data_IF_372671799818
#
_entry.id   IF_372671799818
#
_cell.length_a   1.000
_cell.length_b   1.000
_cell.length_c   1.000
_cell.angle_alpha   90.00
_cell.angle_beta   90.00
_cell.angle_gamma   90.00
#
_symmetry.space_group_name_H-M   'P 1'
#
loop_
_entity.id
_entity.type
_entity.pdbx_description
1 polymer ?
#
# COMPACT_ATOMS: atom_id res chain seq x y z
N UNK A 1 -0.63 31.43 7.25
CA UNK A 1 -0.99 30.85 6.54
C UNK A 1 -0.37 29.09 6.95
N UNK A 2 -1.05 28.75 7.17
CA UNK A 2 -1.48 27.30 7.04
C UNK A 2 -0.38 26.90 5.79
N UNK A 3 0.34 25.92 5.65
CA UNK A 3 1.02 24.77 4.72
C UNK A 3 -0.16 24.02 4.71
N UNK A 4 0.09 23.65 3.05
CA UNK A 4 -0.60 22.43 3.12
C UNK A 4 0.13 21.53 2.27
N UNK A 5 0.58 20.20 2.97
CA UNK A 5 1.04 19.11 2.63
C UNK A 5 0.33 17.75 2.06
N UNK A 6 0.71 17.77 0.82
CA UNK A 6 0.00 16.62 0.12
C UNK A 6 0.88 15.04 0.17
N UNK A 7 0.32 13.97 0.63
CA UNK A 7 1.78 12.75 0.68
C UNK A 7 1.13 11.59 -0.55
N UNK A 8 2.07 11.41 -1.32
CA UNK A 8 1.24 10.52 -2.29
C UNK A 8 1.77 9.20 -1.87
N UNK A 9 0.91 8.28 -1.37
CA UNK A 9 1.15 6.66 -0.74
C UNK A 9 1.04 6.68 0.72
N UNK A 10 0.84 6.25 1.35
CA UNK A 10 0.83 5.59 3.21
C UNK A 10 1.02 4.83 3.59
N UNK A 11 2.03 4.09 3.06
CA UNK A 11 2.60 2.88 3.82
C UNK A 11 4.24 3.37 4.06
N UNK A 12 5.10 3.16 4.35
CA UNK A 12 6.29 3.38 4.95
C UNK A 12 6.75 4.71 5.48
N UNK A 13 7.43 5.15 3.87
CA UNK A 13 7.99 6.59 3.79
C UNK A 13 6.77 7.67 4.02
N UNK A 14 5.63 7.50 3.10
CA UNK A 14 4.61 8.03 3.67
C UNK A 14 3.94 8.45 4.82
N UNK A 15 3.38 7.28 5.43
CA UNK A 15 2.90 7.88 6.60
C UNK A 15 4.00 8.49 7.82
N UNK A 16 5.38 8.00 7.46
CA UNK A 16 6.59 8.33 8.45
C UNK A 16 6.57 9.96 8.40
N UNK A 17 6.70 10.42 6.88
CA UNK A 17 6.99 11.56 6.44
C UNK A 17 5.75 12.81 7.25
N UNK A 18 4.40 11.91 6.97
CA UNK A 18 3.07 12.50 7.40
C UNK A 18 2.76 13.18 9.08
N UNK A 19 3.40 11.86 10.20
CA UNK A 19 3.27 11.81 11.00
C UNK A 19 4.33 12.72 11.98
N UNK A 20 5.59 12.78 10.96
CA UNK A 20 6.96 13.58 11.39
C UNK A 20 6.31 14.81 11.03
N UNK A 21 5.34 15.46 10.23
CA UNK A 21 5.75 16.48 9.24
C UNK A 21 4.63 17.20 10.85
N UNK A 22 3.19 16.78 10.94
CA UNK A 22 2.55 17.17 11.99
C UNK A 22 3.11 17.17 13.34
N UNK A 23 3.81 16.32 14.02
CA UNK A 23 4.89 16.62 15.63
C UNK A 23 5.79 17.69 15.03
N UNK A 24 5.98 18.12 13.87
CA UNK A 24 7.09 19.52 14.06
C UNK A 24 5.98 20.38 13.99
N UNK A 25 4.98 20.79 13.60
CA UNK A 25 3.73 21.84 13.39
C UNK A 25 2.41 21.49 12.93
N UNK A 26 2.38 21.92 14.17
CA UNK A 26 0.35 21.10 14.13
C UNK A 26 -0.70 22.05 13.67
N UNK A 27 -0.23 23.38 13.09
CA UNK A 27 -0.98 24.15 11.78
C UNK A 27 -0.97 23.63 10.54
N UNK A 28 0.21 22.58 10.33
CA UNK A 28 -0.08 22.05 9.16
C UNK A 28 -1.27 21.20 8.35
N UNK A 29 -1.87 21.42 7.15
CA UNK A 29 -3.20 20.83 6.44
C UNK A 29 -1.69 19.46 5.92
N UNK A 30 -2.60 18.02 6.20
CA UNK A 30 -1.89 17.38 5.65
C UNK A 30 -3.06 16.47 5.25
N UNK A 31 -2.41 15.72 4.49
CA UNK A 31 -3.38 15.00 3.64
C UNK A 31 -2.72 14.33 2.69
N UNK A 32 -2.56 12.21 3.45
CA UNK A 32 -2.52 11.11 2.42
C UNK A 32 -3.55 10.56 1.60
N UNK A 33 -2.89 10.10 0.07
CA UNK A 33 -3.06 9.46 -0.73
C UNK A 33 -3.14 8.47 -0.83
N UNK A 34 -4.43 7.16 -0.59
CA UNK A 34 -3.17 5.76 -0.82
C UNK A 34 -4.75 5.56 -1.59
N UNK A 35 -3.72 4.40 -2.69
CA UNK A 35 -4.25 3.92 -4.14
C UNK A 35 -5.26 2.62 -3.45
N UNK A 36 -4.41 2.08 -2.76
CA UNK A 36 -4.75 0.35 -2.25
C UNK A 36 -6.20 1.09 -1.08
N UNK A 37 -6.79 -0.34 -0.39
CA UNK A 37 -7.73 -0.07 0.76
C UNK A 37 -7.19 0.23 2.14
N UNK A 38 -5.50 0.04 2.12
CA UNK A 38 -5.20 0.31 3.89
C UNK A 38 -3.94 1.01 3.55
N UNK A 39 -3.33 1.61 4.81
CA UNK A 39 -2.32 2.30 5.01
C UNK A 39 -1.33 2.04 6.16
N UNK A 40 -0.18 2.20 6.06
CA UNK A 40 0.76 1.79 7.10
C UNK A 40 0.62 0.06 7.73
N UNK A 41 0.32 -0.70 6.70
CA UNK A 41 0.59 -2.03 7.30
C UNK A 41 2.34 -2.65 7.13
N UNK A 42 2.24 -3.53 7.51
CA UNK A 42 3.04 -4.30 7.88
C UNK A 42 3.55 -5.18 6.21
N UNK A 43 4.22 -4.43 5.08
CA UNK A 43 4.52 -5.30 4.07
C UNK A 43 5.16 -6.18 4.53
N UNK A 44 6.31 -6.40 5.14
CA UNK A 44 7.28 -7.23 5.45
C UNK A 44 6.43 -8.34 6.13
N UNK A 45 5.40 -8.34 6.85
CA UNK A 45 4.88 -9.57 7.65
C UNK A 45 4.30 -10.30 6.65
N UNK A 46 4.37 -10.18 5.24
CA UNK A 46 2.94 -10.73 4.43
C UNK A 46 3.28 -12.15 4.23
N UNK A 47 4.98 -12.68 3.91
CA UNK A 47 5.19 -13.92 3.84
C UNK A 47 4.76 -14.43 5.37
N UNK A 48 4.87 -13.79 6.57
CA UNK A 48 5.15 -14.90 7.98
C UNK A 48 3.40 -14.68 8.36
N UNK A 49 2.68 -14.18 7.43
CA UNK A 49 0.96 -14.52 7.35
C UNK A 49 1.18 -15.48 6.75
N UNK A 50 1.72 -15.84 5.13
CA UNK A 50 1.03 -17.13 4.17
C UNK A 50 1.76 -18.40 5.30
N UNK A 51 2.99 -17.97 5.81
CA UNK A 51 3.80 -19.25 6.50
C UNK A 51 3.10 -19.67 7.61
N UNK A 52 2.30 -18.90 7.97
CA UNK A 52 1.24 -18.84 9.97
C UNK A 52 2.39 -18.76 10.91
N UNK A 53 3.57 -18.00 10.71
CA UNK A 53 3.72 -17.62 12.00
C UNK A 53 2.93 -16.24 12.45
N UNK A 54 2.42 -15.40 11.64
CA UNK A 54 1.34 -13.98 11.59
C UNK A 54 0.18 -15.36 12.07
N UNK A 55 -0.88 -14.90 12.79
CA UNK A 55 -1.95 -16.34 13.19
C UNK A 55 -3.04 -15.40 12.57
N UNK A 56 -2.69 -14.13 12.56
CA UNK A 56 -4.36 -13.14 12.49
C UNK A 56 -4.03 -12.09 11.36
N UNK A 57 -4.88 -11.68 10.38
CA UNK A 57 -4.63 -11.17 9.25
C UNK A 57 -4.64 -9.58 9.43
N UNK A 58 -5.46 -9.34 10.79
CA UNK A 58 -5.29 -7.76 11.49
C UNK A 58 -4.02 -7.33 12.05
N UNK A 59 -3.40 -8.05 12.77
CA UNK A 59 -1.86 -7.78 13.46
C UNK A 59 -0.86 -7.33 11.91
N UNK A 60 -1.38 -7.74 10.62
CA UNK A 60 -0.51 -6.83 9.35
C UNK A 60 -0.94 -5.16 9.74
N UNK A 61 -1.80 -4.87 9.86
CA UNK A 61 -2.29 -3.57 9.55
C UNK A 61 -2.10 -2.75 11.36
N UNK A 62 -1.32 -1.74 11.20
CA UNK A 62 -0.69 -0.88 12.23
C UNK A 62 -0.81 0.74 12.70
N UNK A 63 -2.14 1.30 11.72
CA UNK A 63 -2.72 2.36 11.70
C UNK A 63 -4.33 2.28 10.92
N UNK A 64 -5.11 2.83 11.07
CA UNK A 64 -6.17 2.72 10.13
C UNK A 64 -6.38 4.41 9.59
N UNK A 65 -6.88 4.88 8.91
CA UNK A 65 -7.50 6.36 8.52
C UNK A 65 -8.08 6.78 9.33
N UNK A 66 -9.00 6.65 10.77
CA UNK A 66 -9.44 7.16 11.72
C UNK A 66 -8.63 7.16 12.51
N UNK A 67 -7.85 6.07 12.94
CA UNK A 67 -6.64 6.82 13.95
C UNK A 67 -5.63 7.40 13.78
N UNK A 68 -5.17 7.80 12.67
CA UNK A 68 -4.19 8.66 12.10
C UNK A 68 -5.06 10.08 12.14
N UNK A 69 -6.17 10.48 12.06
CA UNK A 69 -7.26 11.47 12.61
C UNK A 69 -7.29 11.68 14.13
N UNK A 70 -7.50 10.60 14.49
CA UNK A 70 -7.30 10.86 16.07
C UNK A 70 -6.35 11.19 16.74
N UNK A 71 -5.11 10.38 16.35
CA UNK A 71 -3.70 10.52 16.82
C UNK A 71 -3.08 12.00 16.17
N UNK A 72 -3.38 11.96 14.91
CA UNK A 72 -1.95 13.18 14.06
C UNK A 72 -3.00 14.27 13.60
N UNK A 73 -4.60 14.13 13.25
CA UNK A 73 -5.27 15.23 12.51
C UNK A 73 -4.57 15.03 10.96
N UNK A 74 -4.39 13.91 10.95
CA UNK A 74 -4.20 13.59 9.28
C UNK A 74 -4.72 13.09 8.77
N UNK A 75 -5.52 13.58 7.38
CA UNK A 75 -6.71 13.38 6.77
C UNK A 75 -6.12 11.88 5.85
N UNK A 76 -6.54 10.96 5.96
CA UNK A 76 -5.89 9.58 4.68
C UNK A 76 -7.65 9.44 4.12
N UNK A 77 -7.13 9.21 2.67
CA UNK A 77 -7.92 8.74 1.54
C UNK A 77 -7.36 7.70 1.27
N UNK A 78 -8.13 6.59 1.86
CA UNK A 78 -7.58 5.13 0.82
C UNK A 78 -8.55 5.42 -0.49
N UNK A 79 -8.21 4.54 -1.65
CA UNK A 79 -8.81 3.92 -2.81
C UNK A 79 -8.57 5.23 -3.46
N UNK A 80 -8.29 6.11 -3.22
CA UNK A 80 -7.31 7.58 -3.83
C UNK A 80 -6.75 6.90 -5.06
N UNK A 81 -6.33 7.20 -6.11
CA UNK A 81 -5.40 7.47 -6.79
C UNK A 81 -5.32 8.77 -7.32
N UNK A 82 -3.54 8.95 -7.02
CA UNK A 82 -3.22 10.48 -7.67
C UNK A 82 -2.98 10.27 -9.49
N UNK A 83 -3.49 10.84 -9.96
CA UNK A 83 -3.35 10.25 -11.32
C UNK A 83 -2.12 11.74 -12.28
N UNK A 84 -1.99 12.67 -11.53
CA UNK A 84 -1.18 13.92 -12.41
C UNK A 84 -1.02 14.63 -11.27
N UNK A 85 0.09 15.13 -11.59
CA UNK A 85 0.84 15.96 -10.88
C UNK A 85 1.09 17.58 -12.03
N UNK A 86 0.12 18.76 -11.69
CA UNK A 86 0.80 19.87 -12.14
C UNK A 86 1.74 21.05 -11.22
N UNK A 87 2.72 21.26 -11.44
CA UNK A 87 3.80 21.78 -10.89
C UNK A 87 3.96 23.02 -11.16
N UNK A 88 2.90 23.67 -12.22
CA UNK A 88 3.25 24.95 -12.35
C UNK A 88 1.98 25.73 -11.16
N UNK A 89 0.69 24.96 -11.60
CA UNK A 89 -0.35 25.37 -11.02
C UNK A 89 -0.55 24.77 -9.10
N UNK A 90 0.46 24.27 -9.18
CA UNK A 90 0.30 23.40 -7.51
C UNK A 90 -0.61 22.55 -7.00
N UNK A 91 -0.91 21.83 -8.12
CA UNK A 91 -2.22 20.78 -7.78
C UNK A 91 -2.05 19.28 -8.14
N UNK A 92 -2.61 18.10 -7.47
CA UNK A 92 -2.63 16.77 -7.93
C UNK A 92 -3.88 16.63 -8.54
N UNK A 93 -4.22 15.33 -9.35
CA UNK A 93 -5.54 15.18 -10.04
C UNK A 93 -5.72 13.96 -9.10
N UNK A 94 -6.67 13.52 -8.47
CA UNK A 94 -7.28 12.95 -7.75
C UNK A 94 -8.14 12.17 -8.09
N UNK A 95 -8.04 10.55 -8.19
CA UNK A 95 -9.86 9.99 -8.58
C UNK A 95 -10.12 9.15 -7.43
N UNK A 96 -11.01 9.38 -6.95
CA UNK A 96 -11.50 8.22 -5.90
C UNK A 96 -11.86 7.04 -6.60
N UNK A 97 -11.25 5.62 -6.25
CA UNK A 97 -11.25 4.25 -7.47
C UNK A 97 -12.79 3.72 -6.82
N UNK A 98 -13.83 4.25 -5.94
CA UNK A 98 -15.03 3.43 -5.43
C UNK A 98 -15.86 4.19 -6.22
N UNK A 99 -15.74 5.55 -6.17
CA UNK A 99 -17.01 6.76 -6.52
C UNK A 99 -16.70 6.77 -8.58
N UNK A 100 -15.73 6.65 -9.06
CA UNK A 100 -14.97 7.22 -10.07
C UNK A 100 -14.91 8.80 -10.09
N UNK A 101 -15.34 9.59 -9.42
CA UNK A 101 -15.17 10.90 -9.22
C UNK A 101 -13.64 11.40 -9.24
N UNK A 102 -12.92 12.27 -10.24
CA UNK A 102 -11.95 12.90 -10.65
C UNK A 102 -11.78 14.67 -9.95
N UNK A 103 -11.14 14.89 -9.15
CA UNK A 103 -11.04 16.34 -8.16
C UNK A 103 -9.86 16.49 -8.14
N UNK A 104 -9.52 18.32 -8.34
CA UNK A 104 -8.13 18.80 -8.14
C UNK A 104 -7.93 19.15 -6.85
N UNK A 105 -6.77 18.50 -6.12
CA UNK A 105 -6.34 19.19 -4.84
C UNK A 105 -4.83 19.89 -5.15
N UNK A 106 -5.21 20.91 -4.07
CA UNK A 106 -4.16 21.95 -4.33
C UNK A 106 -3.06 21.71 -3.70
N UNK A 107 -1.71 22.14 -3.60
CA UNK A 107 -0.16 21.69 -2.21
C UNK A 107 0.42 22.86 -1.78
N UNK A 108 1.40 23.08 -1.15
CA UNK A 108 2.24 23.71 -0.82
C UNK A 108 3.78 22.89 -1.36
N UNK A 109 3.48 21.66 -0.40
CA UNK A 109 4.75 20.81 -0.81
C UNK A 109 3.76 19.33 -1.03
N UNK A 110 4.74 18.56 -2.08
CA UNK A 110 4.32 17.13 -2.15
C UNK A 110 5.23 16.44 -1.99
N UNK A 111 4.96 15.46 -1.59
CA UNK A 111 5.87 14.40 -0.99
C UNK A 111 5.51 13.06 -1.88
N UNK A 112 6.50 12.26 -2.52
CA UNK A 112 6.06 11.10 -3.33
C UNK A 112 6.66 10.25 -2.87
N UNK A 113 5.56 9.20 -2.38
CA UNK A 113 6.31 8.20 -1.46
C UNK A 113 5.39 6.68 -2.10
N UNK A 114 5.06 6.46 -3.50
CA UNK A 114 4.39 5.48 -3.90
C UNK A 114 5.04 4.38 -4.30
N UNK A 115 6.19 4.22 -3.68
CA UNK A 115 7.01 2.75 -3.71
C UNK A 115 7.53 1.90 -5.09
N UNK A 116 7.29 0.74 -5.55
CA UNK A 116 8.09 0.16 -6.32
C UNK A 116 6.57 -0.59 -6.74
N UNK A 117 6.88 -1.60 -8.08
CA UNK A 117 6.19 -2.45 -8.23
C UNK A 117 6.81 -3.95 -8.44
N UNK A 118 6.43 -5.24 -8.40
CA UNK A 118 6.42 -6.13 -9.14
C UNK A 118 6.73 -6.20 -10.49
N UNK A 119 7.86 -7.15 -10.81
CA UNK A 119 8.17 -6.78 -12.34
C UNK A 119 7.62 -8.54 -12.69
N UNK A 120 6.30 -7.91 -13.91
CA UNK A 120 5.61 -9.14 -14.35
C UNK A 120 7.24 -9.91 -15.63
N UNK A 121 7.89 -10.39 -16.07
CA UNK A 121 8.60 -10.92 -17.43
C UNK A 121 7.42 -10.86 -18.44
N UNK A 122 8.21 -10.91 -19.50
CA UNK A 122 7.45 -10.80 -20.82
C UNK A 122 7.05 -12.56 -21.16
N UNK A 123 6.62 -13.14 -20.49
CA UNK A 123 6.89 -14.35 -20.79
C UNK A 123 5.18 -14.92 -21.35
N UNK A 124 4.60 -15.88 -22.31
CA UNK A 124 3.77 -15.85 -22.87
C UNK A 124 2.71 -16.73 -21.30
N UNK A 125 1.51 -16.71 -21.39
CA UNK A 125 1.04 -16.91 -20.11
C UNK A 125 1.27 -16.40 -18.88
N UNK A 126 1.83 -15.21 -18.29
CA UNK A 126 2.14 -14.48 -17.38
C UNK A 126 0.87 -13.38 -16.31
N UNK A 127 -0.01 -13.65 -17.06
CA UNK A 127 -1.41 -13.15 -16.45
C UNK A 127 -2.53 -14.29 -16.54
N UNK A 128 -2.10 -15.69 -16.30
CA UNK A 128 -3.17 -16.85 -15.80
C UNK A 128 -3.14 -16.98 -14.15
N UNK A 129 -4.27 -17.30 -13.85
CA UNK A 129 -5.43 -16.92 -12.71
C UNK A 129 -4.64 -17.27 -11.58
N UNK A 130 -3.42 -18.66 -11.66
CA UNK A 130 -2.66 -19.55 -11.05
C UNK A 130 -1.31 -18.50 -10.40
N UNK A 131 -1.00 -17.26 -11.67
CA UNK A 131 0.61 -16.60 -11.07
C UNK A 131 -0.08 -15.43 -10.07
N UNK A 132 0.77 -14.92 -9.31
CA UNK A 132 0.36 -14.34 -7.65
C UNK A 132 1.70 -13.75 -7.83
N UNK A 133 2.11 -12.52 -7.34
CA UNK A 133 3.04 -11.49 -7.14
C UNK A 133 2.63 -11.45 -4.92
N UNK A 134 3.58 -11.35 -4.37
CA UNK A 134 3.50 -11.17 -3.15
C UNK A 134 4.08 -9.92 -2.80
N UNK A 135 3.09 -9.05 -3.25
CA UNK A 135 3.97 -7.30 -2.69
C UNK A 135 2.70 -6.11 -1.75
N UNK A 136 0.97 -6.32 -2.03
CA UNK A 136 0.18 -6.04 -1.19
C UNK A 136 -0.81 -7.01 -0.35
N UNK A 137 -1.09 -6.25 0.72
CA UNK A 137 -2.23 -7.50 1.31
C UNK A 137 -3.23 -7.98 0.34
N UNK A 138 -3.68 -7.54 -0.56
CA UNK A 138 -4.83 -7.83 -1.54
C UNK A 138 -4.38 -9.72 -2.56
N UNK A 139 -2.64 -9.21 -2.81
CA UNK A 139 -1.52 -10.18 -2.77
C UNK A 139 -2.13 -10.92 -2.26
N UNK A 140 -1.69 -11.40 -0.65
CA UNK A 140 -2.18 -12.48 -0.02
C UNK A 140 -3.14 -12.71 0.20
N UNK A 141 -4.36 -11.69 0.11
CA UNK A 141 -5.53 -12.64 0.30
C UNK A 141 -6.37 -13.28 -1.08
N UNK A 142 -5.17 -12.69 -2.16
CA UNK A 142 -5.61 -13.98 -3.61
C UNK A 142 -5.09 -15.25 -3.30
N UNK A 143 -3.84 -15.30 -3.26
CA UNK A 143 -2.73 -16.70 -2.55
C UNK A 143 -3.87 -17.09 -1.44
N UNK A 144 -4.47 -16.59 -0.61
CA UNK A 144 -5.04 -17.08 0.84
C UNK A 144 -6.14 -17.87 -0.17
N UNK A 145 -7.26 -17.37 -0.86
CA UNK A 145 -8.18 -17.84 -1.28
C UNK A 145 -7.90 -19.05 -2.31
N UNK A 146 -6.83 -19.10 -3.27
CA UNK A 146 -6.60 -20.21 -4.02
C UNK A 146 -5.97 -21.40 -3.30
N UNK A 147 -5.51 -20.92 -2.13
CA UNK A 147 -4.80 -22.13 -1.16
C UNK A 147 -5.92 -22.74 -0.42
N UNK A 148 -7.04 -22.24 -0.33
CA UNK A 148 -8.13 -22.61 0.68
C UNK A 148 -8.77 -23.94 0.43
N UNK A 149 -8.96 -23.73 -1.17
CA UNK A 149 -9.27 -25.38 -1.95
C UNK A 149 -8.55 -26.86 -1.11
N UNK A 150 -7.71 -26.28 -1.03
CA UNK A 150 -6.74 -27.39 -0.77
C UNK A 150 -6.33 -28.28 -1.98
N UNK A 151 -6.35 -27.82 -2.92
CA UNK A 151 -5.83 -28.52 -4.61
C UNK A 151 -4.77 -28.15 -4.81
N UNK A 152 -4.18 -26.94 -4.14
CA UNK A 152 -2.69 -26.72 -4.56
C UNK A 152 -1.91 -27.36 -3.42
N UNK A 153 -0.78 -28.41 -4.32
CA UNK A 153 0.15 -29.33 -3.86
C UNK A 153 1.36 -29.28 -4.31
N UNK A 154 1.81 -28.09 -5.32
CA UNK A 154 2.84 -27.70 -5.55
C UNK A 154 2.76 -26.35 -5.98
N UNK A 155 4.09 -25.49 -5.29
CA UNK A 155 4.26 -24.29 -5.45
C UNK A 155 5.28 -23.89 -6.01
N UNK A 156 5.70 -23.02 -7.07
CA UNK A 156 7.43 -23.12 -7.81
C UNK A 156 7.23 -21.52 -7.38
N UNK A 157 8.07 -20.84 -6.55
CA UNK A 157 8.84 -19.43 -6.34
C UNK A 157 9.62 -19.13 -7.58
N UNK A 158 9.45 -17.84 -8.39
CA UNK A 158 10.16 -17.60 -9.62
C UNK A 158 11.12 -16.41 -8.96
N UNK A 159 11.93 -16.33 -8.64
CA UNK A 159 13.30 -15.60 -8.10
C UNK A 159 13.93 -15.59 -7.22
N UNK A 160 15.55 -16.03 -6.72
CA UNK A 160 15.93 -16.34 -5.82
C UNK A 160 16.49 -15.23 -4.43
N UNK A 161 15.58 -13.46 -4.93
CA UNK A 161 16.01 -12.71 -3.54
C UNK A 161 15.12 -13.17 -2.64
N UNK A 162 15.30 -11.92 -1.38
CA UNK A 162 15.16 -12.35 -0.38
C UNK A 162 13.63 -12.47 -0.24
N UNK A 163 12.63 -11.98 -0.70
CA UNK A 163 11.36 -11.92 -1.21
C UNK A 163 10.87 -13.60 -1.10
N UNK A 164 11.52 -13.86 -2.65
CA UNK A 164 11.08 -15.69 -2.79
C UNK A 164 11.86 -16.55 -1.69
N UNK A 165 12.72 -16.15 -1.16
CA UNK A 165 13.17 -17.17 -0.11
C UNK A 165 12.02 -17.56 1.22
N UNK A 166 11.94 -16.11 1.29
CA UNK A 166 10.69 -15.84 2.39
C UNK A 166 9.46 -16.26 1.97
N UNK A 167 9.00 -16.20 0.86
CA UNK A 167 7.94 -16.91 0.16
C UNK A 167 8.04 -18.25 0.15
N UNK A 168 9.44 -19.00 0.06
CA UNK A 168 9.65 -20.35 -0.28
C UNK A 168 9.43 -21.02 1.20
N UNK A 169 10.30 -20.24 2.54
CA UNK A 169 9.97 -21.20 3.63
C UNK A 169 8.27 -20.86 4.13
N UNK A 170 7.45 -19.62 3.71
CA UNK A 170 6.21 -19.74 3.95
C UNK A 170 5.63 -21.01 3.51
N UNK A 171 5.85 -20.98 2.63
CA UNK A 171 4.88 -22.11 1.94
C UNK A 171 5.63 -23.79 2.42
N UNK A 172 6.30 -23.73 2.73
CA UNK A 172 6.81 -25.10 3.29
C UNK A 172 6.12 -25.59 4.59
N UNK A 173 6.07 -24.48 5.43
CA UNK A 173 4.43 -24.61 6.93
C UNK A 173 3.68 -24.90 6.36
#
# INVERSE_FOLDING_TARGET
MDKKIIVIGGVAAGASAAAKARRNNENLEIVIYEKGPYVSFANCGLPYYIGRDIKRRENLFLMTPELFWDRYKILVKVSHEVTKINREEKYVEVTNLITGETFKDYYDKLVIATGGTPIKPPIPGIDLNNIFTLFTVKDVDAIEEALASGEIKEVTVIGGGYIGLEATEAFLK
#
